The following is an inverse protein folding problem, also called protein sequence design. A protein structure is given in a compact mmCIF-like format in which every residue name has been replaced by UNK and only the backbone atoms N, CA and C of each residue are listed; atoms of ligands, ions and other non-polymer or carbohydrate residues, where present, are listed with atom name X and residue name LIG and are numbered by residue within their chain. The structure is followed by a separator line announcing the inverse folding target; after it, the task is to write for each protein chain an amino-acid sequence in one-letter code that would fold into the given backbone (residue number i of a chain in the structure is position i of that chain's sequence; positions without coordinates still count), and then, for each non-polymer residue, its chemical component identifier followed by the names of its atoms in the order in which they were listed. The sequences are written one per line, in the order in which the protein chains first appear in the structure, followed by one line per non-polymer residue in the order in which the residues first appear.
data_IF_655891339347
#
_entry.id   IF_655891339347
#
_cell.length_a   1.000
_cell.length_b   1.000
_cell.length_c   1.000
_cell.angle_alpha   90.00
_cell.angle_beta   90.00
_cell.angle_gamma   90.00
#
_symmetry.space_group_name_H-M   'P 1'
#
loop_
_entity.id
_entity.type
_entity.pdbx_description
1 polymer ?
#
# COMPACT_ATOMS: atom_id res chain seq x y z
N UNK A 1 6.09 -16.40 8.16
CA UNK A 1 5.99 -15.09 6.75
C UNK A 1 6.91 -14.85 6.25
N UNK A 2 6.66 -15.29 4.80
CA UNK A 2 8.05 -14.56 3.81
C UNK A 2 7.81 -13.10 3.35
N UNK A 3 8.86 -12.60 2.81
CA UNK A 3 8.74 -11.56 1.95
C UNK A 3 7.48 -11.40 0.37
N UNK A 4 7.31 -12.58 0.16
CA UNK A 4 6.49 -13.34 -1.01
C UNK A 4 4.84 -13.18 -0.50
N UNK A 5 5.02 -14.04 0.40
CA UNK A 5 3.64 -13.93 1.22
C UNK A 5 3.07 -12.35 1.17
N UNK A 6 3.96 -11.20 2.17
CA UNK A 6 3.62 -9.75 2.30
C UNK A 6 3.30 -9.21 1.08
N UNK A 7 4.24 -9.87 -0.18
CA UNK A 7 4.29 -8.96 -1.38
C UNK A 7 2.67 -9.42 -2.05
N UNK A 8 2.65 -10.73 -2.09
CA UNK A 8 0.99 -11.42 -2.75
C UNK A 8 0.14 -10.74 -1.87
N UNK A 9 -0.26 -10.29 -0.09
CA UNK A 9 -1.06 -9.87 0.25
C UNK A 9 -1.26 -8.04 -0.15
N UNK A 10 -0.61 -7.77 -1.14
CA UNK A 10 -0.90 -6.14 -1.51
C UNK A 10 -2.28 -6.72 -2.67
N UNK A 11 -2.78 -5.86 -2.85
CA UNK A 11 -3.40 -5.89 -3.67
C UNK A 11 -4.13 -4.46 -4.28
N UNK A 12 -4.81 -4.23 -5.59
CA UNK A 12 -5.37 -3.07 -6.17
C UNK A 12 -6.17 -2.57 -5.07
N UNK A 13 -6.93 -1.33 -5.28
CA UNK A 13 -7.63 -0.79 -4.27
C UNK A 13 -8.99 -1.28 -5.25
N UNK A 14 -9.98 -1.63 -4.79
CA UNK A 14 -11.32 -1.71 -5.73
C UNK A 14 -12.31 -1.23 -4.87
N UNK A 15 -12.99 -0.41 -5.51
CA UNK A 15 -14.61 0.06 -4.40
C UNK A 15 -15.50 0.30 -5.63
N UNK A 16 -16.65 0.57 -4.81
CA UNK A 16 -18.18 0.37 -5.20
C UNK A 16 -18.14 2.15 -5.80
N UNK A 17 -18.51 2.18 -6.89
CA UNK A 17 -19.12 3.92 -7.59
C UNK A 17 -20.11 4.18 -7.19
N UNK A 18 -20.78 3.59 -7.16
CA UNK A 18 -22.45 3.87 -6.55
C UNK A 18 -23.12 3.95 -7.70
N UNK A 19 -22.75 3.95 -9.19
CA UNK A 19 -23.51 3.67 -10.72
C UNK A 19 -24.17 1.95 -11.11
N UNK A 20 -24.60 2.53 -11.69
CA UNK A 20 -25.92 1.07 -11.60
C UNK A 20 -24.90 0.27 -13.41
N UNK A 21 -24.30 1.42 -14.27
CA UNK A 21 -23.63 1.05 -15.39
C UNK A 21 -22.28 0.16 -15.23
N UNK A 22 -21.53 0.91 -14.17
CA UNK A 22 -20.16 0.69 -13.82
C UNK A 22 -19.70 0.87 -12.70
N UNK A 23 -20.48 -0.03 -12.26
CA UNK A 23 -20.39 -0.78 -10.23
C UNK A 23 -19.42 -0.96 -9.65
N UNK A 24 -18.04 -1.25 -10.12
CA UNK A 24 -17.10 -1.23 -9.68
C UNK A 24 -15.48 -0.53 -10.42
N UNK A 25 -14.74 0.62 -9.60
CA UNK A 25 -13.97 0.45 -10.74
C UNK A 25 -12.42 0.58 -9.37
N UNK A 26 -10.99 0.65 -10.07
CA UNK A 26 -9.78 0.50 -9.62
C UNK A 26 -8.88 1.81 -9.10
N UNK A 27 -8.67 2.09 -8.39
CA UNK A 27 -7.47 3.17 -8.11
C UNK A 27 -6.34 3.31 -6.90
N UNK A 28 -5.13 2.59 -8.10
CA UNK A 28 -3.63 2.49 -7.55
C UNK A 28 -3.63 1.48 -6.34
N UNK A 29 -2.75 1.06 -5.37
CA UNK A 29 -2.40 0.24 -4.51
C UNK A 29 -2.72 0.19 -3.18
N UNK A 30 -3.13 -0.86 -2.52
CA UNK A 30 -3.42 -1.18 -1.36
C UNK A 30 -2.91 -2.40 -0.44
N UNK A 31 -2.41 -2.16 0.74
CA UNK A 31 -1.73 -3.39 1.59
C UNK A 31 -2.31 -3.30 2.72
N UNK A 32 -1.65 -4.73 3.83
CA UNK A 32 -3.05 -5.07 5.16
C UNK A 32 -1.66 -4.51 6.12
N UNK A 33 -1.77 -4.07 6.59
CA UNK A 33 -0.92 -4.19 8.84
C UNK A 33 -1.43 -4.58 9.79
N UNK A 34 -0.55 -5.05 10.71
CA UNK A 34 -1.24 -4.76 11.98
C UNK A 34 -0.85 -3.74 12.73
N UNK A 35 -1.35 -3.69 13.89
CA UNK A 35 -0.83 -2.88 14.70
C UNK A 35 -1.50 -3.32 16.43
N UNK A 36 -0.96 -3.84 17.41
CA UNK A 36 -1.37 -4.28 18.51
C UNK A 36 -3.12 -5.38 18.48
N UNK A 37 -2.77 -6.14 17.35
CA UNK A 37 -3.83 -7.38 17.10
C UNK A 37 -4.77 -6.65 16.20
N UNK A 38 -4.86 -5.20 15.94
CA UNK A 38 -5.53 -4.91 15.37
C UNK A 38 -5.49 -4.47 13.26
N UNK A 39 -6.37 -5.50 12.49
CA UNK A 39 -5.95 -4.96 10.99
C UNK A 39 -6.10 -3.29 10.62
N UNK A 40 -5.13 -3.06 9.64
CA UNK A 40 -5.66 -2.15 9.00
C UNK A 40 -5.30 -2.41 7.55
N UNK A 41 -6.09 -1.79 6.66
CA UNK A 41 -5.65 -1.61 4.76
C UNK A 41 -5.06 -0.22 4.99
N UNK A 42 -3.83 -0.08 4.25
CA UNK A 42 -3.46 0.87 3.66
C UNK A 42 -2.78 1.38 2.36
N UNK A 43 -2.66 2.93 1.91
CA UNK A 43 -2.85 3.13 0.59
C UNK A 43 -2.39 4.67 0.71
N UNK A 44 -2.10 5.27 -0.43
CA UNK A 44 -1.64 6.22 -1.11
C UNK A 44 -3.14 7.21 -0.75
N UNK A 45 -3.20 8.50 -0.01
CA UNK A 45 -4.35 9.44 0.34
C UNK A 45 -5.03 9.85 -1.20
N UNK A 46 -4.57 10.30 -2.17
CA UNK A 46 -5.15 10.69 -3.57
C UNK A 46 -5.48 9.50 -4.52
N UNK A 47 -5.08 8.43 -4.11
CA UNK A 47 -5.85 6.99 -4.70
C UNK A 47 -7.16 7.30 -4.34
N UNK A 48 -7.74 7.10 -2.97
CA UNK A 48 -8.88 7.83 -2.28
C UNK A 48 -10.09 9.06 -2.88
N UNK A 49 -8.99 10.01 -2.72
CA UNK A 49 -9.76 11.61 -2.64
C UNK A 49 -9.50 11.72 -4.26
N UNK A 50 -8.97 11.72 -5.18
CA UNK A 50 -9.21 12.11 -6.47
C UNK A 50 -11.22 10.94 -6.87
N UNK A 51 -11.14 10.09 -6.57
CA UNK A 51 -12.27 9.49 -6.79
C UNK A 51 -13.36 9.43 -5.87
N UNK A 52 -13.21 10.61 -4.53
CA UNK A 52 -13.89 10.73 -3.29
C UNK A 52 -14.35 9.07 -2.91
N UNK A 53 -13.53 8.48 -2.99
CA UNK A 53 -13.78 7.02 -2.13
C UNK A 53 -14.22 7.29 -0.66
N UNK A 54 -15.20 6.15 -0.73
CA UNK A 54 -15.48 5.89 1.09
C UNK A 54 -15.18 5.05 1.57
N UNK A 55 -14.72 5.06 2.81
CA UNK A 55 -14.17 3.56 3.16
C UNK A 55 -15.42 2.51 3.28
N UNK A 56 -16.54 2.78 3.49
CA UNK A 56 -17.73 1.65 2.91
C UNK A 56 -17.56 1.24 1.96
N UNK A 57 -17.46 1.86 0.53
CA UNK A 57 -17.29 1.33 -0.59
C UNK A 57 -16.33 0.79 -0.79
N UNK A 58 -15.16 0.67 -0.05
CA UNK A 58 -13.74 -0.01 -0.22
C UNK A 58 -13.72 -1.71 -0.28
N UNK A 59 -13.30 -2.33 -1.11
CA UNK A 59 -13.42 -3.25 -1.32
C UNK A 59 -11.72 -4.49 -1.22
N UNK A 60 -11.39 -5.12 0.26
CA UNK A 60 -10.29 -5.38 0.07
C UNK A 60 -10.79 -7.02 0.47
N UNK A 61 -10.41 -7.93 -0.45
CA UNK A 61 -10.88 -9.24 -0.18
C UNK A 61 -10.21 -9.91 1.08
N UNK A 62 -10.97 -10.70 1.70
CA UNK A 62 -11.00 -11.69 2.36
C UNK A 62 -9.82 -13.08 1.89
N UNK A 63 -9.37 -13.27 3.20
CA UNK A 63 -8.53 -14.32 2.20
C UNK A 63 -9.33 -15.58 3.06
N UNK A 64 -10.28 -16.31 3.30
CA UNK A 64 -11.09 -17.16 4.46
C UNK A 64 -12.15 -17.54 3.04
N UNK A 65 -12.68 -16.24 2.94
CA UNK A 65 -13.83 -16.46 2.17
C UNK A 65 -13.52 -15.31 0.74
N UNK A 66 -13.38 -16.26 -0.46
CA UNK A 66 -12.92 -15.66 -2.17
C UNK A 66 -14.03 -14.66 -2.50
N UNK A 67 -15.25 -14.34 -1.77
CA UNK A 67 -16.38 -13.75 -2.33
C UNK A 67 -16.98 -12.62 -1.20
N UNK A 68 -15.78 -12.50 0.26
CA UNK A 68 -15.98 -11.75 0.95
C UNK A 68 -14.80 -10.82 0.78
N UNK A 69 -15.45 -9.63 1.91
CA UNK A 69 -14.59 -8.22 2.11
C UNK A 69 -15.03 -7.77 3.21
N UNK A 70 -13.91 -7.11 4.07
CA UNK A 70 -13.56 -6.48 4.78
C UNK A 70 -14.10 -5.34 4.55
N UNK A 71 -15.01 -4.57 6.34
CA UNK A 71 -16.19 -3.87 6.22
C UNK A 71 -15.10 -2.65 7.05
N UNK A 72 -15.40 -1.22 6.82
CA UNK A 72 -14.17 -0.55 7.31
C UNK A 72 -15.53 0.74 8.08
N UNK A 73 -14.72 0.88 9.43
CA UNK A 73 -15.60 1.80 10.19
C UNK A 73 -15.04 3.02 10.33
N UNK A 74 -13.47 2.95 10.42
CA UNK A 74 -12.74 4.32 10.54
C UNK A 74 -11.73 4.43 9.31
N UNK A 75 -11.42 6.09 8.96
CA UNK A 75 -10.44 6.32 7.83
C UNK A 75 -9.54 7.67 8.78
N UNK A 76 -8.44 7.18 8.88
CA UNK A 76 -7.62 8.22 8.81
C UNK A 76 -6.41 8.40 8.34
N UNK A 77 -5.83 9.51 8.84
CA UNK A 77 -4.55 10.19 7.88
C UNK A 77 -3.41 10.19 8.96
N UNK A 78 -2.52 9.74 9.37
CA UNK A 78 -1.03 10.43 9.78
C UNK A 78 -0.24 11.30 9.13
N UNK A 79 0.15 12.41 10.22
CA UNK A 79 0.80 13.56 10.24
C UNK A 79 1.99 13.72 11.14
N UNK A 80 2.96 14.53 10.50
CA UNK A 80 4.14 14.86 11.27
C UNK A 80 3.78 16.23 11.70
N UNK A 81 3.40 16.67 12.85
CA UNK A 81 3.66 18.12 13.46
C UNK A 81 4.81 19.33 12.64
N UNK A 82 5.80 18.19 13.18
CA UNK A 82 7.32 18.79 12.31
C UNK A 82 7.38 19.25 11.00
N UNK A 83 6.63 19.12 10.13
CA UNK A 83 7.02 18.70 8.84
C UNK A 83 6.58 19.32 8.26
N UNK A 84 7.19 20.43 7.13
CA UNK A 84 6.86 21.92 6.51
C UNK A 84 6.19 21.63 5.18
N UNK A 85 5.89 20.46 4.72
CA UNK A 85 5.18 19.78 3.52
C UNK A 85 4.22 19.35 3.96
N UNK A 86 3.16 18.83 2.54
CA UNK A 86 2.24 18.28 2.73
C UNK A 86 2.17 16.86 2.21
N UNK A 87 3.13 16.31 1.38
CA UNK A 87 3.97 15.03 1.03
C UNK A 87 3.39 14.05 1.37
N UNK A 88 4.23 13.64 2.63
CA UNK A 88 4.14 13.03 4.25
C UNK A 88 2.62 12.46 4.52
N UNK A 89 1.78 13.64 4.12
CA UNK A 89 0.38 13.48 4.39
C UNK A 89 -0.57 12.58 2.96
N UNK A 90 0.26 11.94 2.37
CA UNK A 90 -0.41 11.24 1.57
C UNK A 90 -0.76 10.20 1.58
N UNK A 91 -1.43 9.37 2.56
CA UNK A 91 -1.62 8.25 3.01
C UNK A 91 -2.42 7.95 4.06
N UNK A 92 -3.26 6.95 3.56
CA UNK A 92 -4.38 6.60 4.11
C UNK A 92 -4.59 5.24 5.16
N UNK A 93 -5.07 5.46 6.44
CA UNK A 93 -5.29 4.19 7.31
C UNK A 93 -6.83 4.06 7.47
N UNK A 94 -7.00 2.36 6.90
CA UNK A 94 -8.94 2.14 7.14
C UNK A 94 -8.94 1.05 7.90
N UNK A 95 -9.36 1.18 9.23
CA UNK A 95 -9.66 0.53 10.13
C UNK A 95 -10.56 -0.54 9.85
N UNK A 96 -10.35 -2.04 9.39
CA UNK A 96 -10.99 -2.64 9.47
C UNK A 96 -12.13 -3.19 10.21
N UNK A 97 -13.40 -2.98 10.16
CA UNK A 97 -14.87 -2.93 11.89
C UNK A 97 -14.44 -4.33 12.26
N UNK A 98 -14.42 -4.62 13.57
CA UNK A 98 -14.79 -5.95 14.34
C UNK A 98 -15.62 -5.92 14.75
N UNK A 99 -16.95 -4.94 14.81
CA UNK A 99 -17.93 -5.52 14.27
C UNK A 99 -18.66 -6.01 13.54
N UNK A 100 -18.34 -6.19 12.17
CA UNK A 100 -18.61 -7.35 11.27
C UNK A 100 -17.55 -8.27 11.34
N UNK A 101 -16.23 -8.16 11.35
CA UNK A 101 -15.43 -9.59 11.80
C UNK A 101 -14.44 -9.89 12.90
N UNK A 102 -14.88 -10.98 13.04
CA UNK A 102 -14.39 -11.88 14.16
C UNK A 102 -12.69 -11.62 14.20
N UNK A 103 -12.44 -11.95 15.23
CA UNK A 103 -10.57 -11.71 15.71
C UNK A 103 -9.75 -12.98 14.85
N UNK A 104 -10.36 -14.07 14.45
CA UNK A 104 -9.74 -15.41 13.52
C UNK A 104 -9.73 -14.81 12.24
N UNK A 105 -10.87 -14.05 11.64
CA UNK A 105 -11.04 -13.89 10.19
C UNK A 105 -9.76 -12.41 9.52
N UNK A 106 -9.78 -11.66 10.47
CA UNK A 106 -8.41 -10.74 10.85
C UNK A 106 -7.08 -11.45 11.18
N UNK A 107 -6.91 -12.54 11.99
CA UNK A 107 -5.64 -13.19 12.29
C UNK A 107 -5.14 -13.94 11.01
N UNK A 108 -5.66 -14.44 10.10
CA UNK A 108 -6.03 -15.21 9.25
C UNK A 108 -5.06 -14.43 7.71
N UNK A 109 -4.34 -13.02 8.22
CA UNK A 109 -4.60 -11.92 6.77
C UNK A 109 -3.22 -11.92 7.44
N UNK A 110 -2.22 -12.02 5.79
CA UNK A 110 -0.54 -12.41 6.42
C UNK A 110 -0.60 -10.21 6.38
N UNK A 111 0.01 -10.05 7.12
CA UNK A 111 0.46 -8.73 7.50
C UNK A 111 1.60 -8.56 8.18
N UNK A 112 2.26 -7.28 8.12
CA UNK A 112 3.56 -7.27 9.11
C UNK A 112 2.57 -6.27 10.56
N UNK A 113 2.85 -6.91 11.98
CA UNK A 113 2.48 -6.22 12.80
C UNK A 113 3.52 -4.81 13.07
N UNK A 114 3.00 -3.92 12.92
CA UNK A 114 4.33 -2.47 13.23
C UNK A 114 4.21 -2.06 14.37
N UNK A 115 3.72 -2.70 15.40
CA UNK A 115 3.62 -2.36 16.89
C UNK A 115 4.98 -2.87 17.37
N UNK A 116 5.76 -4.05 16.39
CA UNK A 116 6.81 -4.59 16.59
C UNK A 116 8.09 -3.77 16.17
N UNK A 117 8.73 -3.17 16.86
CA UNK A 117 9.32 -2.07 16.45
C UNK A 117 10.89 -2.78 15.31
N UNK A 118 11.04 -3.80 15.59
CA UNK A 118 11.80 -4.37 14.62
C UNK A 118 11.12 -4.43 13.13
N UNK A 119 9.64 -4.74 12.54
CA UNK A 119 9.00 -4.84 11.84
C UNK A 119 9.23 -3.33 10.74
N UNK A 120 9.82 -2.10 11.23
CA UNK A 120 9.38 -1.16 10.45
C UNK A 120 11.21 -0.48 10.41
N UNK A 121 11.52 -0.03 9.08
CA UNK A 121 13.18 0.68 9.30
C UNK A 121 13.01 1.75 8.07
N UNK A 122 13.69 2.51 8.57
CA UNK A 122 13.78 4.02 7.64
C UNK A 122 14.58 3.20 6.26
N UNK A 123 14.31 3.93 4.86
CA UNK A 123 15.13 3.22 4.25
C UNK A 123 16.33 3.27 3.72
N UNK A 124 16.90 4.40 4.62
CA UNK A 124 18.47 4.66 4.56
C UNK A 124 19.02 3.95 5.46
N UNK A 125 18.88 2.86 6.22
CA UNK A 125 19.43 1.74 7.02
C UNK A 125 20.63 1.34 6.42
N UNK A 126 21.42 1.32 6.51
CA UNK A 126 22.75 0.25 6.13
C UNK A 126 22.74 -1.32 6.14
N UNK A 127 21.50 -1.24 7.16
CA UNK A 127 21.28 -2.93 7.34
C UNK A 127 20.50 -3.83 6.47
N UNK A 128 19.73 -2.96 5.14
CA UNK A 128 18.18 -3.68 4.67
C UNK A 128 19.68 -3.98 3.09
N UNK A 129 19.51 -5.45 3.07
CA UNK A 129 20.08 -6.12 1.63
C UNK A 129 19.87 -5.74 0.70
N UNK A 130 18.16 -5.64 0.30
CA UNK A 130 17.37 -5.85 -0.46
C UNK A 130 16.16 -5.17 -0.20
N UNK A 131 15.59 -4.88 -1.75
CA UNK A 131 14.11 -3.72 -1.81
C UNK A 131 13.73 -4.74 -2.24
N UNK A 132 12.06 -4.77 -1.81
CA UNK A 132 10.96 -5.41 -3.07
C UNK A 132 10.13 -4.64 -3.30
N UNK A 133 9.08 -4.81 -3.89
CA UNK A 133 8.04 -3.92 -4.15
C UNK A 133 7.16 -4.60 -4.89
N UNK A 134 5.69 -4.47 -4.46
CA UNK A 134 4.15 -4.88 -5.49
C UNK A 134 3.27 -4.28 -5.38
N UNK A 135 3.37 -3.84 -6.98
CA UNK A 135 1.81 -2.87 -7.30
C UNK A 135 1.30 -3.19 -8.37
N UNK A 136 0.40 -2.27 -8.44
CA UNK A 136 -0.75 -2.62 -9.56
C UNK A 136 -0.94 -1.08 -10.26
N UNK A 137 0.00 -1.49 -11.80
CA UNK A 137 -0.10 -0.82 -12.87
C UNK A 137 -1.37 -0.27 -13.21
N UNK A 138 -1.63 0.91 -13.39
CA UNK A 138 -3.21 1.29 -14.08
C UNK A 138 -3.10 1.10 -15.93
N UNK A 139 -1.95 0.64 -16.56
CA UNK A 139 -1.50 0.47 -17.92
C UNK A 139 -1.51 -1.12 -18.26
N UNK A 140 -1.13 -1.89 -16.72
CA UNK A 140 -1.01 -3.00 -16.97
C UNK A 140 -2.22 -4.00 -18.23
N UNK A 141 -1.51 -4.42 -19.07
CA UNK A 141 -2.65 -5.22 -19.89
C UNK A 141 -3.79 -6.13 -19.59
N UNK A 142 -3.87 -6.55 -18.29
CA UNK A 142 -4.39 -7.63 -17.67
C UNK A 142 -5.09 -6.99 -16.58
N UNK A 143 -5.17 -5.58 -16.37
CA UNK A 143 -5.35 -4.82 -15.46
C UNK A 143 -7.07 -3.55 -15.56
N UNK A 144 -8.11 -4.09 -14.88
CA UNK A 144 -9.19 -3.52 -15.46
C UNK A 144 -10.83 -4.10 -14.91
N UNK A 145 -11.98 -3.80 -14.88
CA UNK A 145 -13.03 -4.59 -15.11
C UNK A 145 -13.79 -4.02 -16.03
N UNK A 146 -14.33 -6.02 -16.37
CA UNK A 146 -15.07 -6.03 -17.77
C UNK A 146 -16.46 -6.31 -16.85
N UNK A 147 -17.27 -5.40 -17.07
CA UNK A 147 -19.00 -5.41 -17.01
C UNK A 147 -19.63 -6.67 -17.62
N UNK A 148 -19.62 -6.26 -18.66
CA UNK A 148 -20.02 -7.71 -19.73
C UNK A 148 -20.21 -9.13 -19.06
N UNK A 149 -18.54 -9.52 -18.62
CA UNK A 149 -18.05 -10.85 -18.07
C UNK A 149 -18.27 -10.47 -16.60
N UNK A 150 -18.86 -9.66 -16.11
CA UNK A 150 -18.67 -9.64 -14.66
C UNK A 150 -17.07 -10.04 -14.20
N UNK A 151 -16.04 -9.39 -14.47
CA UNK A 151 -15.10 -9.96 -14.32
C UNK A 151 -13.92 -8.73 -13.59
N UNK A 152 -13.41 -8.57 -12.71
CA UNK A 152 -12.27 -7.53 -11.93
C UNK A 152 -10.96 -8.59 -13.02
N UNK A 153 -10.00 -7.99 -13.51
CA UNK A 153 -8.47 -8.84 -13.72
C UNK A 153 -7.27 -7.95 -13.12
N UNK A 154 -6.45 -8.51 -12.31
CA UNK A 154 -5.61 -7.60 -11.82
C UNK A 154 -4.10 -8.20 -12.31
N UNK A 155 -3.51 -7.24 -12.73
CA UNK A 155 -1.60 -7.55 -12.92
C UNK A 155 -1.29 -6.86 -12.43
N UNK A 156 -0.13 -7.53 -11.43
CA UNK A 156 0.53 -6.90 -10.48
C UNK A 156 1.99 -7.22 -10.93
N UNK A 157 2.69 -5.96 -10.84
CA UNK A 157 4.13 -5.65 -11.03
C UNK A 157 5.20 -5.63 -9.65
N UNK A 158 6.03 -6.78 -9.79
CA UNK A 158 7.08 -7.25 -8.50
C UNK A 158 8.49 -6.97 -9.31
N UNK A 159 9.16 -6.16 -8.49
CA UNK A 159 10.23 -6.11 -8.84
C UNK A 159 11.53 -5.73 -7.64
N UNK A 160 12.54 -5.96 -7.49
CA UNK A 160 13.40 -5.64 -6.59
C UNK A 160 14.88 -5.04 -6.48
N UNK A 161 15.81 -5.36 -6.16
CA UNK A 161 17.14 -4.59 -5.71
C UNK A 161 16.97 -2.88 -5.98
N UNK A 162 17.77 -2.11 -5.31
CA UNK A 162 17.86 -0.85 -5.28
C UNK A 162 19.17 -0.27 -5.67
N UNK A 163 18.83 0.79 -6.85
CA UNK A 163 20.61 1.28 -7.63
C UNK A 163 20.79 2.50 -6.59
N UNK A 164 19.96 2.69 -5.94
CA UNK A 164 20.21 4.27 -4.75
C UNK A 164 19.35 4.43 -3.97
N UNK A 165 19.16 5.19 -2.60
CA UNK A 165 18.11 6.10 -1.99
C UNK A 165 18.92 6.79 -1.05
N UNK A 166 17.92 7.86 -1.55
CA UNK A 166 18.30 9.37 -0.20
C UNK A 166 16.62 9.49 0.32
N UNK A 167 17.31 10.96 0.93
CA UNK A 167 16.19 11.88 1.23
C UNK A 167 15.95 12.38 0.12
N UNK A 168 14.38 12.35 0.06
CA UNK A 168 13.61 12.94 -0.81
C UNK A 168 13.50 14.29 -0.40
N UNK A 169 13.53 15.68 -1.17
CA UNK A 169 12.97 17.21 -0.51
C UNK A 169 12.35 17.68 -0.06
N UNK A 170 11.12 16.62 0.36
CA UNK A 170 9.69 15.95 1.29
C UNK A 170 10.17 15.66 2.35
N UNK A 171 9.65 16.58 3.18
CA UNK A 171 9.87 15.96 4.66
C UNK A 171 9.27 14.49 5.15
N UNK A 172 9.93 13.12 6.19
CA UNK A 172 9.77 11.71 5.83
C UNK A 172 9.72 11.64 4.62
N UNK A 173 10.01 11.83 3.56
CA UNK A 173 10.14 10.79 2.47
C UNK A 173 11.48 10.56 2.22
N UNK A 174 11.52 9.68 1.11
CA UNK A 174 12.56 8.86 0.25
C UNK A 174 12.59 8.89 -1.04
N UNK A 175 13.72 8.99 -1.52
CA UNK A 175 14.17 8.75 -3.22
C UNK A 175 14.47 7.68 -3.26
N UNK A 176 13.50 6.28 -3.64
CA UNK A 176 13.80 4.84 -3.83
C UNK A 176 13.94 4.92 -5.62
N UNK A 177 15.58 4.39 -5.82
CA UNK A 177 15.70 4.15 -6.89
C UNK A 177 16.25 2.37 -7.38
N UNK A 178 14.75 2.20 -8.28
CA UNK A 178 14.67 0.60 -8.01
C UNK A 178 15.52 -0.08 -9.54
N UNK A 179 15.96 -1.11 -9.47
CA UNK A 179 16.90 -1.73 -10.46
C UNK A 179 15.83 -1.81 -11.56
N UNK A 180 15.10 -2.24 -11.37
CA UNK A 180 13.79 -1.95 -12.70
C UNK A 180 12.68 -1.32 -12.37
N UNK A 181 12.66 -0.07 -12.10
CA UNK A 181 11.54 0.72 -11.75
C UNK A 181 10.54 0.81 -12.60
N UNK A 182 10.03 0.60 -13.91
CA UNK A 182 9.17 0.41 -15.00
C UNK A 182 8.80 -0.68 -15.01
N UNK A 183 7.95 -1.27 -15.18
CA UNK A 183 7.16 -2.59 -15.94
C UNK A 183 7.19 -2.36 -17.42
N UNK A 184 8.31 -3.15 -17.64
CA UNK A 184 8.27 -3.66 -19.40
C UNK A 184 7.79 -3.02 -20.05
N UNK A 185 8.10 -1.45 -20.01
CA UNK A 185 8.02 -0.18 -20.72
C UNK A 185 7.03 0.49 -20.58
N UNK A 186 6.03 -0.18 -19.72
CA UNK A 186 5.05 0.66 -19.02
C UNK A 186 5.27 1.89 -17.97
N UNK A 187 4.20 2.69 -17.99
CA UNK A 187 4.24 4.05 -16.84
C UNK A 187 3.76 3.24 -15.93
N UNK A 188 4.66 3.46 -14.78
CA UNK A 188 4.26 3.50 -13.29
C UNK A 188 3.02 3.52 -12.90
N UNK A 189 2.30 4.06 -13.45
CA UNK A 189 0.65 4.83 -12.80
C UNK A 189 0.17 3.48 -12.32
N UNK A 190 -0.19 3.93 -11.02
CA UNK A 190 -1.58 3.03 -10.39
C UNK A 190 -0.49 2.38 -9.28
N UNK A 191 0.98 2.68 -9.29
CA UNK A 191 2.04 2.02 -8.59
C UNK A 191 1.56 2.71 -7.06
N UNK A 192 1.10 4.02 -6.80
CA UNK A 192 1.05 4.52 -5.72
C UNK A 192 -0.05 3.79 -4.79
N UNK A 193 0.59 3.57 -3.38
CA UNK A 193 -0.07 2.62 -1.88
C UNK A 193 0.78 1.66 -2.08
N UNK A 194 1.84 1.35 -3.04
CA UNK A 194 2.54 0.26 -2.86
C UNK A 194 3.64 0.61 -1.55
N UNK A 195 3.46 -1.02 -1.05
CA UNK A 195 4.49 -0.81 0.39
C UNK A 195 5.76 -1.33 -0.15
N UNK A 196 6.84 -0.37 0.48
CA UNK A 196 8.01 -0.52 0.35
C UNK A 196 8.67 -1.75 1.17
N UNK A 197 8.93 -3.04 1.16
CA UNK A 197 9.63 -3.95 1.63
C UNK A 197 10.62 -3.98 2.18
N UNK A 198 11.78 -3.86 2.54
CA UNK A 198 13.20 -4.09 2.74
C UNK A 198 13.35 -5.49 3.61
N UNK A 199 14.77 -5.97 3.61
CA UNK A 199 15.16 -7.27 3.80
C UNK A 199 16.14 -6.88 4.82
N UNK A 200 16.23 -7.89 6.00
CA UNK A 200 17.76 -7.66 6.80
C UNK A 200 17.50 -9.02 7.66
N UNK A 201 18.67 -9.35 7.64
CA UNK A 201 18.65 -10.82 7.86
C UNK A 201 17.65 -12.19 7.37
N UNK A 202 17.35 -12.19 6.07
CA UNK A 202 16.42 -12.81 5.86
C UNK A 202 14.97 -12.26 6.33
N UNK A 203 14.32 -11.59 6.95
CA UNK A 203 13.09 -11.07 8.06
C UNK A 203 12.89 -9.81 6.99
N UNK A 204 11.77 -9.57 6.76
CA UNK A 204 10.74 -8.88 5.74
C UNK A 204 10.67 -7.36 7.00
N UNK A 205 11.00 -6.18 6.45
CA UNK A 205 10.37 -4.89 7.08
C UNK A 205 9.94 -3.87 6.50
N UNK A 206 9.06 -3.22 6.70
CA UNK A 206 8.18 -2.37 6.14
C UNK A 206 9.10 -0.77 6.20
N UNK A 207 9.43 -0.31 4.80
CA UNK A 207 10.05 0.72 4.58
C UNK A 207 9.55 1.68 4.34
N UNK A 208 7.85 1.72 4.08
CA UNK A 208 7.07 2.80 3.71
C UNK A 208 6.18 2.68 2.47
N UNK A 209 5.73 4.21 2.08
CA UNK A 209 4.90 3.63 0.74
C UNK A 209 5.05 4.11 -0.15
N UNK A 210 5.06 3.75 -1.24
CA UNK A 210 5.17 4.82 -2.52
C UNK A 210 4.02 5.23 -2.72
N UNK A 211 4.03 7.29 -3.02
CA UNK A 211 3.05 7.98 -3.48
C UNK A 211 2.88 8.51 -5.01
N UNK A 212 4.48 8.78 -5.47
CA UNK A 212 4.57 8.97 -6.76
C UNK A 212 5.92 8.39 -7.60
N UNK A 213 5.78 8.41 -9.14
CA UNK A 213 6.82 8.14 -9.64
C UNK A 213 7.55 9.47 -9.84
N UNK A 214 8.20 9.54 -9.82
CA UNK A 214 9.55 10.85 -10.57
C UNK A 214 10.07 10.52 -12.01
N UNK A 215 9.49 10.73 -13.22
CA UNK A 215 9.80 10.62 -14.51
C UNK A 215 11.19 11.09 -15.22
N UNK A 216 11.42 12.48 -14.37
CA UNK A 216 12.85 13.37 -14.71
C UNK A 216 13.40 12.34 -13.73
N UNK A 217 13.30 11.87 -12.60
CA UNK A 217 14.47 11.13 -12.10
C UNK A 217 14.23 9.75 -11.80
N UNK A 218 13.51 8.82 -12.56
CA UNK A 218 13.34 7.64 -12.91
C UNK A 218 13.33 6.92 -11.14
N UNK A 219 12.81 7.70 -10.53
CA UNK A 219 12.87 7.94 -9.10
C UNK A 219 11.01 7.34 -8.18
N UNK A 220 10.50 6.54 -7.49
CA UNK A 220 9.76 6.73 -6.73
C UNK A 220 9.77 7.28 -5.29
N UNK A 221 9.00 8.06 -4.96
CA UNK A 221 9.07 8.84 -4.08
C UNK A 221 8.33 7.83 -2.49
N UNK A 222 8.30 8.02 -1.98
CA UNK A 222 8.13 7.04 -0.68
C UNK A 222 7.95 7.51 0.57
N UNK A 223 6.89 7.47 1.36
CA UNK A 223 6.80 8.02 2.85
C UNK A 223 7.34 6.79 3.60
N UNK A 224 8.16 7.51 4.54
CA UNK A 224 9.10 6.79 5.36
C UNK A 224 7.77 6.29 6.72
N UNK A 225 8.27 4.98 7.24
CA UNK A 225 7.65 3.92 8.02
C UNK A 225 7.13 4.84 9.09
N UNK A 226 8.00 5.40 9.62
CA UNK A 226 7.85 6.81 11.07
C UNK A 226 6.35 7.47 10.75
N UNK A 227 5.83 7.92 9.33
CA UNK A 227 4.56 8.38 9.13
C UNK A 227 3.71 7.43 9.80
N UNK A 228 3.61 6.19 9.32
CA UNK A 228 2.42 5.25 9.16
C UNK A 228 2.53 4.76 10.65
N UNK A 229 3.64 4.52 11.20
CA UNK A 229 3.62 4.10 12.61
C UNK A 229 3.11 4.76 14.15
N UNK A 230 3.49 6.16 13.53
CA UNK A 230 2.73 7.28 14.18
C UNK A 230 1.18 7.60 14.11
N UNK A 231 0.65 6.96 12.71
CA UNK A 231 -0.64 7.03 12.87
C UNK A 231 -1.29 6.23 13.65
N UNK A 232 -0.89 5.27 13.45
CA UNK A 232 -1.24 3.78 14.17
C UNK A 232 -1.58 4.27 15.62
N UNK A 233 -0.62 4.52 16.51
CA UNK A 233 -0.31 5.09 17.28
C UNK A 233 -1.71 5.81 17.83
N UNK A 234 -1.69 7.03 17.37
CA UNK A 234 -2.88 8.03 17.48
C UNK A 234 -4.18 7.40 17.46
N UNK A 235 -4.50 6.31 16.97
CA UNK A 235 -5.77 5.94 16.50
C UNK A 235 -6.31 4.51 18.00
#
# INVERSE_FOLDING_TARGET
MTIDDLLNSTKPIIYETGEDEWPYALSGTCYPVKYNGVLFIVSAFHCYSNFKIKPENTLYPRPDDPTGFFAFDQQSRAHAEQAKDNEHYDHVILRVAQSHHSQDETDNVIALDLAVSTNARIPTSNKIEDFRIRGYPHDAPKHGVNYDLKKISQQAYTTNGCKGITKAPFDFCYSLRMITPIPCGMHPNGMSGTPVYGIIDNHPVYCGTIIKYSEITGEYIVIGPEILVNGLKGL
#
